data_IF_324423497854
#
_entry.id   IF_324423497854
#
_cell.length_a   1.000
_cell.length_b   1.000
_cell.length_c   1.000
_cell.angle_alpha   90.00
_cell.angle_beta   90.00
_cell.angle_gamma   90.00
#
_symmetry.space_group_name_H-M   'P 1'
#
loop_
_entity.id
_entity.type
_entity.pdbx_description
1 polymer ?
#
# COMPACT_ATOMS: atom_id res chain seq x y z
N UNK A 1 36.13 -62.59 -16.42
CA UNK A 1 35.38 -61.20 -16.79
C UNK A 1 34.07 -61.57 -17.14
N UNK A 2 33.26 -61.29 -15.83
CA UNK A 2 32.33 -62.00 -15.55
C UNK A 2 31.17 -60.67 -15.12
N UNK A 3 30.16 -60.61 -15.99
CA UNK A 3 28.64 -59.80 -15.79
C UNK A 3 28.30 -60.46 -14.68
N UNK A 4 28.35 -59.45 -13.37
CA UNK A 4 27.05 -59.59 -12.40
C UNK A 4 26.08 -58.66 -12.30
N UNK A 5 25.10 -58.68 -12.29
CA UNK A 5 23.80 -58.01 -12.84
C UNK A 5 23.37 -57.63 -11.06
N UNK A 6 23.65 -56.49 -10.42
CA UNK A 6 22.96 -56.01 -9.25
C UNK A 6 21.48 -55.71 -9.26
N UNK A 7 20.47 -56.06 -8.81
CA UNK A 7 19.05 -55.91 -8.66
C UNK A 7 18.34 -55.23 -7.63
N UNK A 8 18.11 -53.62 -7.82
CA UNK A 8 17.60 -52.96 -7.26
C UNK A 8 16.06 -53.07 -6.81
N UNK A 9 15.99 -54.01 -5.99
CA UNK A 9 14.12 -54.04 -5.29
C UNK A 9 13.58 -52.55 -5.47
N UNK A 10 12.72 -51.88 -5.72
CA UNK A 10 11.84 -50.96 -5.59
C UNK A 10 11.18 -51.72 -4.15
N UNK A 11 10.95 -50.34 -3.24
CA UNK A 11 9.89 -50.98 -2.28
C UNK A 11 8.85 -49.59 -2.61
N UNK A 12 7.75 -50.34 -2.93
CA UNK A 12 6.50 -49.58 -3.24
C UNK A 12 6.08 -49.32 -1.52
N UNK A 13 6.52 -48.36 -1.37
CA UNK A 13 6.05 -47.11 0.37
C UNK A 13 4.18 -47.15 -0.46
N UNK A 14 3.12 -47.97 0.02
CA UNK A 14 1.84 -47.86 -0.17
C UNK A 14 1.63 -46.41 0.81
N UNK A 15 1.00 -45.05 0.04
CA UNK A 15 0.57 -44.20 0.41
C UNK A 15 -0.52 -44.33 1.33
N UNK A 16 -0.50 -44.12 2.42
CA UNK A 16 -1.72 -44.20 3.13
C UNK A 16 -2.48 -43.41 3.70
N UNK A 17 -3.70 -43.02 3.18
CA UNK A 17 -4.25 -41.39 3.05
C UNK A 17 -5.15 -41.03 4.41
N UNK A 18 -4.06 -40.31 5.65
CA UNK A 18 -4.45 -40.43 6.47
C UNK A 18 -3.66 -38.97 6.67
N UNK A 19 -3.25 -37.88 6.19
CA UNK A 19 -3.18 -36.68 6.31
C UNK A 19 -3.61 -35.71 7.26
N UNK A 20 -3.76 -36.37 8.27
CA UNK A 20 -4.35 -35.41 9.11
C UNK A 20 -3.32 -34.41 9.66
N UNK A 21 -3.62 -32.73 8.87
CA UNK A 21 -2.69 -32.15 9.04
C UNK A 21 -1.82 -32.00 10.16
N UNK A 22 -0.59 -31.96 10.15
CA UNK A 22 -0.50 -32.15 11.56
C UNK A 22 0.80 -30.75 11.61
N UNK A 23 -0.10 -30.33 13.07
CA UNK A 23 0.71 -28.83 12.49
C UNK A 23 2.11 -29.11 12.89
N UNK A 24 2.92 -28.09 12.27
CA UNK A 24 4.53 -28.20 12.39
C UNK A 24 5.35 -28.04 13.97
N UNK A 25 5.43 -28.77 14.71
CA UNK A 25 5.97 -28.39 16.18
C UNK A 25 7.12 -26.89 16.21
N UNK A 26 6.41 -25.89 16.66
CA UNK A 26 7.02 -24.97 16.83
C UNK A 26 8.65 -24.85 17.90
N UNK A 27 8.44 -25.36 19.16
CA UNK A 27 9.38 -24.99 19.98
C UNK A 27 8.78 -27.14 20.58
N UNK A 28 9.85 -27.98 20.43
CA UNK A 28 9.97 -29.07 20.89
C UNK A 28 9.37 -29.32 22.66
N UNK A 29 8.41 -30.40 22.71
CA UNK A 29 7.93 -29.92 24.09
C UNK A 29 7.21 -29.01 25.04
N UNK A 30 6.61 -28.34 24.11
CA UNK A 30 6.23 -27.51 24.28
C UNK A 30 4.70 -27.16 23.27
N UNK A 31 3.50 -27.40 24.07
CA UNK A 31 2.56 -27.01 22.77
C UNK A 31 2.24 -25.88 22.27
N UNK A 32 2.07 -26.13 20.98
CA UNK A 32 2.23 -24.84 19.67
C UNK A 32 1.12 -23.58 19.99
N UNK A 33 0.35 -23.20 20.88
CA UNK A 33 -0.26 -22.43 21.16
C UNK A 33 0.76 -21.84 22.15
N UNK A 34 1.39 -22.48 23.23
CA UNK A 34 2.57 -21.92 24.32
C UNK A 34 3.41 -20.93 23.45
N UNK A 35 4.21 -21.81 22.33
CA UNK A 35 5.47 -21.68 21.72
C UNK A 35 4.97 -19.94 20.98
N UNK A 36 3.74 -20.24 20.20
CA UNK A 36 3.05 -19.03 20.00
C UNK A 36 3.46 -17.89 20.24
N UNK A 37 2.79 -17.84 21.98
CA UNK A 37 2.66 -16.75 22.87
C UNK A 37 4.59 -16.30 23.17
N UNK A 38 5.26 -17.41 23.23
CA UNK A 38 6.62 -16.81 23.88
C UNK A 38 7.49 -16.72 22.59
N UNK A 39 7.05 -17.16 21.02
CA UNK A 39 8.04 -16.65 20.55
C UNK A 39 7.74 -15.22 19.24
N UNK A 40 6.21 -14.52 20.00
CA UNK A 40 5.27 -13.28 19.65
C UNK A 40 6.34 -12.30 19.84
N UNK A 41 6.57 -12.48 20.96
CA UNK A 41 7.32 -11.82 21.82
C UNK A 41 8.72 -10.90 21.42
N UNK A 42 9.18 -12.03 19.89
CA UNK A 42 10.76 -11.62 19.71
C UNK A 42 10.45 -11.08 18.03
N UNK A 43 11.53 -10.48 17.83
CA UNK A 43 11.70 -9.59 16.37
C UNK A 43 11.90 -10.53 15.41
N UNK A 44 10.88 -9.76 14.40
CA UNK A 44 10.13 -11.32 12.84
C UNK A 44 11.87 -11.18 12.69
N UNK A 45 12.47 -10.28 12.58
CA UNK A 45 13.90 -10.43 12.11
C UNK A 45 15.07 -11.89 12.74
N UNK A 46 14.93 -12.08 13.86
CA UNK A 46 15.69 -13.27 14.55
C UNK A 46 15.06 -14.12 14.52
N UNK A 47 13.75 -14.53 13.99
CA UNK A 47 12.72 -15.63 14.08
C UNK A 47 12.97 -16.16 12.82
N UNK A 48 12.97 -15.24 11.66
CA UNK A 48 13.27 -15.49 10.42
C UNK A 48 14.68 -16.45 10.00
N UNK A 49 15.45 -16.11 11.03
CA UNK A 49 17.20 -16.62 10.75
C UNK A 49 17.23 -18.12 11.28
N UNK A 50 16.35 -18.71 12.31
CA UNK A 50 16.53 -19.44 13.18
C UNK A 50 15.75 -20.76 12.18
N UNK A 51 14.76 -21.38 11.67
CA UNK A 51 14.13 -22.14 11.26
C UNK A 51 12.91 -22.20 9.85
N UNK A 52 13.33 -23.09 9.47
CA UNK A 52 11.60 -22.97 8.63
C UNK A 52 10.41 -22.86 9.17
N UNK A 53 10.42 -23.60 10.21
CA UNK A 53 9.10 -23.53 11.19
C UNK A 53 8.56 -21.98 11.67
N UNK A 54 9.86 -21.26 12.35
CA UNK A 54 9.40 -20.56 12.35
C UNK A 54 9.16 -19.28 11.72
N UNK A 55 9.93 -18.96 10.50
CA UNK A 55 9.78 -18.68 9.45
C UNK A 55 8.36 -18.69 8.57
N UNK A 56 7.79 -19.55 8.58
CA UNK A 56 6.41 -19.80 7.85
C UNK A 56 5.28 -19.74 9.30
N UNK A 57 5.85 -19.23 10.68
CA UNK A 57 4.79 -18.96 12.07
C UNK A 57 5.11 -17.73 11.64
N UNK A 58 6.11 -16.32 11.39
CA UNK A 58 5.64 -15.28 11.19
C UNK A 58 5.08 -14.82 10.26
N UNK A 59 4.65 -15.65 9.07
CA UNK A 59 3.63 -15.31 7.77
C UNK A 59 2.22 -15.95 8.25
N UNK A 60 2.41 -16.53 9.34
CA UNK A 60 0.78 -16.97 9.64
C UNK A 60 0.21 -15.94 10.17
N UNK A 61 -1.39 -16.41 9.87
CA UNK A 61 -2.19 -15.45 11.17
C UNK A 61 -2.14 -15.23 12.53
N UNK A 62 -1.63 -15.80 13.14
CA UNK A 62 -1.52 -16.40 14.57
C UNK A 62 -0.35 -15.36 15.07
N UNK A 63 0.56 -14.97 14.30
CA UNK A 63 1.76 -14.07 14.36
C UNK A 63 1.55 -12.52 14.43
N UNK A 64 1.78 -11.78 15.95
CA UNK A 64 1.54 -10.41 15.41
C UNK A 64 1.96 -9.58 14.22
N UNK A 65 1.06 -9.07 13.50
CA UNK A 65 1.69 -8.43 12.05
C UNK A 65 2.36 -7.61 12.04
N UNK A 66 3.94 -7.84 11.42
CA UNK A 66 4.76 -6.94 11.56
C UNK A 66 4.25 -5.65 10.14
N UNK A 67 5.33 -5.10 9.80
CA UNK A 67 4.54 -3.50 8.70
C UNK A 67 5.56 -4.25 7.26
N UNK A 68 4.89 -4.24 6.31
CA UNK A 68 5.56 -4.17 5.24
C UNK A 68 5.35 -2.68 4.12
N UNK A 69 6.03 -2.85 3.21
CA UNK A 69 5.97 -1.48 2.69
C UNK A 69 5.19 -2.13 1.27
N UNK A 70 4.11 -1.58 0.90
CA UNK A 70 3.28 -1.83 -0.21
C UNK A 70 3.25 -0.65 -1.55
N UNK A 71 3.81 -0.90 -2.82
CA UNK A 71 4.10 -0.14 -4.18
C UNK A 71 2.95 -0.10 -4.71
N UNK A 72 2.66 0.73 -5.63
CA UNK A 72 1.85 0.81 -6.79
C UNK A 72 3.33 1.13 -7.71
N UNK A 73 3.10 0.32 -8.84
CA UNK A 73 4.14 0.18 -10.03
C UNK A 73 3.74 0.44 -11.40
N UNK A 74 4.42 1.16 -11.85
CA UNK A 74 4.35 1.31 -13.72
C UNK A 74 5.06 0.82 -14.22
N UNK A 75 5.48 0.49 -15.63
CA UNK A 75 6.26 -0.07 -16.19
C UNK A 75 7.08 1.37 -16.66
N UNK A 76 8.76 1.22 -16.78
CA UNK A 76 9.32 2.07 -17.19
C UNK A 76 9.41 2.55 -18.60
N UNK A 77 8.97 2.12 -19.45
CA UNK A 77 8.78 2.03 -21.19
C UNK A 77 7.36 0.82 -21.42
N UNK A 78 7.28 1.76 -22.54
CA UNK A 78 6.13 0.48 -22.96
C UNK A 78 6.64 -0.27 -23.92
N UNK A 79 6.35 -1.71 -24.03
CA UNK A 79 6.90 -3.15 -24.25
C UNK A 79 6.64 -2.28 -26.22
N UNK A 80 7.19 -2.35 -26.96
CA UNK A 80 7.27 -2.26 -27.98
C UNK A 80 6.00 -2.87 -29.16
N UNK A 81 5.82 -3.86 -28.80
CA UNK A 81 5.03 -5.31 -29.74
C UNK A 81 3.77 -5.38 -29.57
N UNK A 82 3.11 -4.46 -28.81
CA UNK A 82 1.37 -4.30 -28.67
C UNK A 82 0.52 -2.98 -28.59
N UNK A 83 0.06 -2.66 -29.29
CA UNK A 83 -1.01 -1.76 -29.75
C UNK A 83 -2.26 -1.64 -28.62
N UNK A 84 -2.27 -2.63 -27.36
CA UNK A 84 -3.21 -2.14 -26.62
C UNK A 84 -2.88 -2.61 -24.93
N UNK A 85 -1.38 -2.47 -25.17
CA UNK A 85 -0.68 -3.00 -23.75
C UNK A 85 -0.35 -0.91 -22.83
N UNK A 86 -1.68 -0.69 -22.42
CA UNK A 86 -1.72 0.10 -21.59
C UNK A 86 -0.96 0.21 -20.29
N UNK A 87 -0.01 0.99 -20.01
CA UNK A 87 0.63 0.53 -18.71
C UNK A 87 -0.13 0.37 -17.60
N UNK A 88 -0.53 -0.62 -17.09
CA UNK A 88 -1.62 -0.85 -15.82
C UNK A 88 -0.59 -1.47 -14.92
N UNK A 89 -1.06 -0.30 -13.89
CA UNK A 89 -0.18 -0.44 -12.21
C UNK A 89 -0.28 -1.89 -11.80
N UNK A 90 1.18 -1.75 -11.36
CA UNK A 90 0.91 -3.75 -10.99
C UNK A 90 1.11 -3.24 -8.61
N UNK A 91 0.59 -4.15 -8.11
CA UNK A 91 0.67 -4.16 -6.88
C UNK A 91 1.62 -5.21 -6.66
N UNK A 92 2.86 -4.17 -5.15
CA UNK A 92 4.08 -4.84 -4.80
C UNK A 92 3.82 -4.61 -3.27
N UNK A 93 4.55 -5.72 -2.66
CA UNK A 93 4.40 -5.66 -1.44
C UNK A 93 6.29 -6.00 -1.17
N UNK A 94 7.22 -5.06 -0.73
CA UNK A 94 8.31 -5.44 -0.32
C UNK A 94 8.23 -6.10 1.39
N UNK A 95 8.90 -7.64 1.37
CA UNK A 95 9.52 -7.19 2.82
C UNK A 95 10.54 -7.11 3.44
N UNK A 96 10.29 -6.73 4.67
CA UNK A 96 11.68 -6.32 5.38
C UNK A 96 12.19 -7.02 6.30
N UNK A 97 11.75 -8.32 6.10
CA UNK A 97 12.32 -9.56 6.70
C UNK A 97 13.38 -10.12 5.82
N UNK A 98 12.51 -10.21 5.03
CA UNK A 98 12.78 -11.57 3.69
C UNK A 98 13.72 -10.27 2.88
N UNK A 99 14.00 -9.37 3.02
CA UNK A 99 14.27 -8.32 2.34
C UNK A 99 13.84 -8.43 0.60
N UNK A 100 12.61 -8.44 0.02
CA UNK A 100 12.17 -9.22 -0.97
C UNK A 100 10.90 -8.40 -1.60
N UNK A 101 10.67 -7.98 -2.66
CA UNK A 101 9.64 -7.75 -3.26
C UNK A 101 8.85 -8.87 -3.99
N UNK A 102 7.74 -8.44 -3.35
CA UNK A 102 6.95 -9.75 -3.87
C UNK A 102 5.42 -9.39 -4.50
N UNK A 103 4.84 -9.60 -5.86
CA UNK A 103 3.56 -9.36 -6.41
C UNK A 103 2.85 -9.66 -5.51
N UNK A 104 1.61 -8.59 -5.19
CA UNK A 104 0.26 -9.07 -4.53
C UNK A 104 -0.31 -9.69 -5.73
N UNK A 105 -1.53 -10.85 -5.35
CA UNK A 105 -2.40 -11.06 -6.47
C UNK A 105 -3.34 -10.22 -7.25
N UNK A 106 -4.28 -10.60 -8.48
CA UNK A 106 -4.61 -9.83 -9.36
C UNK A 106 -5.87 -9.39 -9.11
N UNK A 107 -6.07 -8.12 -8.98
CA UNK A 107 -7.45 -7.48 -8.36
C UNK A 107 -8.68 -7.98 -9.31
N UNK A 108 -9.92 -8.27 -8.73
CA UNK A 108 -11.12 -8.74 -9.32
C UNK A 108 -11.17 -8.10 -10.60
N UNK A 109 -11.75 -8.24 -12.05
CA UNK A 109 -11.76 -7.57 -12.46
C UNK A 109 -13.60 -8.14 -13.24
N UNK A 110 -14.11 -6.80 -13.19
CA UNK A 110 -15.73 -7.27 -13.61
C UNK A 110 -15.75 -7.67 -15.29
N UNK A 111 -15.12 -8.29 -15.82
CA UNK A 111 -15.09 -8.75 -16.90
C UNK A 111 -14.24 -7.96 -18.02
N UNK A 112 -13.68 -6.99 -18.09
CA UNK A 112 -12.11 -6.74 -18.47
C UNK A 112 -11.24 -5.96 -18.04
N UNK A 113 -9.56 -6.00 -18.38
CA UNK A 113 -8.45 -5.81 -17.56
C UNK A 113 -8.52 -4.47 -16.61
N UNK A 114 -8.55 -4.01 -15.32
CA UNK A 114 -8.58 -3.16 -15.35
C UNK A 114 -6.95 -1.79 -15.77
N UNK A 115 -7.55 -1.79 -16.93
CA UNK A 115 -6.64 -0.65 -17.28
C UNK A 115 -6.59 1.18 -16.80
N UNK A 116 -5.43 1.46 -16.52
CA UNK A 116 -5.62 2.39 -15.38
C UNK A 116 -3.91 2.80 -16.28
N UNK A 117 -4.27 3.87 -16.80
CA UNK A 117 -3.34 5.31 -17.75
C UNK A 117 -2.56 5.62 -15.98
N UNK A 118 -1.44 5.76 -16.05
CA UNK A 118 -0.34 6.23 -15.38
C UNK A 118 0.50 7.58 -15.92
N UNK A 119 0.58 6.86 -17.61
CA UNK A 119 1.38 7.64 -18.87
C UNK A 119 0.27 7.63 -20.05
N UNK A 120 -0.16 9.04 -20.64
CA UNK A 120 -0.49 8.67 -21.79
C UNK A 120 0.57 8.92 -22.91
N UNK A 121 0.42 8.50 -23.77
CA UNK A 121 1.76 8.23 -25.22
C UNK A 121 1.95 9.57 -25.86
N UNK A 122 0.84 10.58 -25.92
CA UNK A 122 1.05 11.62 -26.87
C UNK A 122 1.07 12.74 -25.55
N UNK A 123 1.28 12.73 -24.65
CA UNK A 123 1.30 13.95 -23.50
C UNK A 123 2.20 13.80 -22.69
N UNK A 124 3.63 14.14 -22.90
CA UNK A 124 5.05 14.02 -22.29
C UNK A 124 5.12 14.57 -21.12
N UNK A 125 4.45 15.45 -20.53
CA UNK A 125 4.60 15.86 -19.31
C UNK A 125 3.98 15.76 -17.70
N UNK A 126 3.12 15.32 -17.89
CA UNK A 126 2.30 14.51 -16.95
C UNK A 126 1.66 12.85 -16.46
N UNK A 127 2.44 12.47 -15.41
CA UNK A 127 1.71 11.59 -14.82
C UNK A 127 0.33 11.64 -14.24
N UNK A 128 0.04 10.87 -14.79
CA UNK A 128 -1.72 10.62 -13.98
C UNK A 128 -2.11 9.89 -13.10
N UNK A 129 -2.62 10.68 -12.03
CA UNK A 129 -2.65 10.34 -10.37
C UNK A 129 -3.73 8.67 -10.23
N UNK A 130 -3.16 8.01 -9.99
CA UNK A 130 -3.84 6.66 -9.13
C UNK A 130 -3.76 6.56 -7.82
N UNK A 131 -5.17 7.41 -7.29
CA UNK A 131 -5.17 7.54 -5.70
C UNK A 131 -5.57 6.56 -5.31
N UNK A 132 -4.51 6.05 -3.98
CA UNK A 132 -4.52 5.04 -3.40
C UNK A 132 -4.37 5.54 -1.72
N UNK A 133 -4.96 4.66 -0.88
CA UNK A 133 -4.77 5.44 0.46
C UNK A 133 -4.88 4.10 1.32
N UNK A 134 -4.66 4.54 2.53
CA UNK A 134 -4.63 3.25 3.73
C UNK A 134 -5.80 3.42 4.06
N UNK A 135 -6.62 2.58 4.60
CA UNK A 135 -7.67 2.42 5.66
C UNK A 135 -8.02 1.68 6.72
N UNK A 136 -8.11 1.16 8.04
CA UNK A 136 -8.29 0.19 8.67
C UNK A 136 -7.29 -1.16 8.14
N UNK A 137 -6.09 -0.76 8.27
CA UNK A 137 -5.04 -2.05 7.61
C UNK A 137 -5.30 -2.45 6.23
N UNK A 138 -5.96 -1.72 5.46
CA UNK A 138 -6.03 -2.75 4.28
C UNK A 138 -5.72 -1.29 2.92
N UNK A 139 -5.02 -2.30 2.29
CA UNK A 139 -4.61 -0.74 0.87
C UNK A 139 -6.15 -0.91 0.23
N UNK A 140 -6.37 0.53 -0.21
CA UNK A 140 -7.56 1.13 -1.20
C UNK A 140 -6.88 1.78 -2.02
N UNK A 141 -7.84 1.25 -3.35
CA UNK A 141 -7.53 1.94 -4.61
C UNK A 141 -9.12 2.56 -5.41
N UNK A 142 -9.13 3.90 -5.33
CA UNK A 142 -10.11 4.77 -4.96
C UNK A 142 -10.52 5.69 -6.01
N UNK A 143 -9.53 6.24 -6.88
CA UNK A 143 -9.73 6.94 -8.01
C UNK A 143 -8.61 6.43 -9.65
N UNK A 144 -8.56 6.31 -10.64
CA UNK A 144 -7.56 6.58 -11.62
C UNK A 144 -8.50 6.53 -12.90
N UNK A 145 -7.43 6.54 -13.81
CA UNK A 145 -8.22 7.20 -14.91
C UNK A 145 -8.12 5.95 -16.15
N UNK A 146 -9.07 5.99 -17.10
CA UNK A 146 -8.67 5.19 -18.19
C UNK A 146 -7.92 5.58 -19.32
N UNK A 147 -7.58 5.16 -20.66
CA UNK A 147 -6.89 5.59 -21.46
C UNK A 147 -7.88 6.87 -22.54
N UNK A 148 -8.87 6.65 -22.16
CA UNK A 148 -9.95 8.04 -22.71
C UNK A 148 -10.20 9.02 -21.53
N UNK A 149 -9.56 9.06 -20.63
CA UNK A 149 -9.63 9.78 -19.37
C UNK A 149 -11.32 9.79 -18.99
N UNK A 150 -11.65 8.51 -18.76
CA UNK A 150 -13.16 8.15 -17.98
C UNK A 150 -12.34 7.69 -16.50
N UNK A 151 -13.07 7.66 -15.32
CA UNK A 151 -13.43 6.95 -13.92
C UNK A 151 -12.79 5.71 -14.32
N UNK A 152 -11.62 4.84 -13.93
CA UNK A 152 -11.40 3.62 -14.24
C UNK A 152 -12.06 2.84 -13.34
N UNK A 153 -12.69 3.05 -11.91
CA UNK A 153 -12.84 2.08 -11.36
C UNK A 153 -14.70 2.58 -11.05
N UNK A 154 -15.70 1.84 -11.13
CA UNK A 154 -17.03 1.52 -10.49
C UNK A 154 -17.18 1.73 -9.20
N UNK A 155 -16.44 0.79 -8.29
CA UNK A 155 -16.00 0.43 -6.98
C UNK A 155 -14.55 0.60 -6.34
N UNK A 156 -14.88 1.23 -5.37
CA UNK A 156 -13.52 0.91 -4.85
C UNK A 156 -12.46 -0.31 -4.90
N UNK A 157 -11.13 -0.79 -5.05
CA UNK A 157 -10.77 -1.53 -4.71
C UNK A 157 -10.03 -2.23 -3.29
N UNK A 158 -10.37 -3.06 -2.92
CA UNK A 158 -9.56 -3.06 -0.80
C UNK A 158 -8.83 -4.82 -1.10
N UNK A 159 -7.42 -4.72 -0.81
CA UNK A 159 -6.74 -5.55 -0.71
C UNK A 159 -6.79 -5.92 0.56
N UNK A 160 -6.94 -6.44 1.33
CA UNK A 160 -6.48 -7.28 3.15
C UNK A 160 -5.35 -7.65 3.23
N UNK A 161 -4.40 -7.41 3.22
CA UNK A 161 -2.63 -7.99 3.57
C UNK A 161 -3.01 -9.62 4.90
N UNK A 162 -3.79 -9.41 5.28
CA UNK A 162 -4.02 -10.66 6.57
C UNK A 162 -4.52 -11.75 5.71
N UNK A 163 -5.61 -11.49 4.84
CA UNK A 163 -6.09 -12.52 3.92
C UNK A 163 -5.28 -12.87 2.36
N UNK A 164 -4.33 -11.89 2.29
CA UNK A 164 -3.96 -11.97 0.89
C UNK A 164 -4.65 -11.73 0.06
N UNK A 165 -5.92 -10.87 -0.14
CA UNK A 165 -7.48 -10.95 -0.95
C UNK A 165 -7.65 -9.74 -0.94
N UNK A 166 -8.25 -9.47 -2.84
CA UNK A 166 -9.04 -8.09 -3.22
C UNK A 166 -10.55 -8.41 -3.31
N UNK A 167 -11.10 -7.73 -2.32
CA UNK A 167 -12.11 -7.58 -2.62
C UNK A 167 -12.98 -6.18 -3.37
N UNK A 168 -14.00 -5.61 -3.36
CA UNK A 168 -14.30 -4.93 -3.77
C UNK A 168 -15.53 -3.99 -2.86
N UNK A 169 -15.19 -2.73 -2.48
CA UNK A 169 -15.75 -1.57 -1.71
C UNK A 169 -17.13 -1.48 -2.65
N UNK A 170 -18.22 -0.31 -1.76
CA UNK A 170 -19.43 0.09 -2.01
C UNK A 170 -19.03 0.75 -3.46
N UNK A 171 -20.09 1.00 -4.26
CA UNK A 171 -20.48 1.12 -5.46
C UNK A 171 -20.32 2.50 -5.47
N UNK A 172 -19.68 3.36 -6.17
CA UNK A 172 -19.29 4.89 -6.27
C UNK A 172 -20.80 5.12 -6.61
N UNK A 173 -21.60 6.50 -5.97
CA UNK A 173 -22.92 6.89 -6.71
C UNK A 173 -22.32 7.60 -7.92
N UNK A 174 -21.09 8.19 -7.88
CA UNK A 174 -20.86 9.23 -9.23
C UNK A 174 -19.25 8.68 -9.43
N UNK A 175 -18.70 7.74 -9.99
CA UNK A 175 -17.17 7.30 -10.46
C UNK A 175 -16.78 8.36 -10.57
N UNK A 176 -15.81 8.63 -10.62
CA UNK A 176 -15.02 10.33 -10.07
C UNK A 176 -13.28 9.67 -10.46
N UNK A 177 -12.60 10.82 -10.81
CA UNK A 177 -11.03 10.83 -10.72
C UNK A 177 -10.72 12.35 -10.14
N UNK A 178 -9.41 12.84 -9.94
CA UNK A 178 -8.90 13.97 -9.63
C UNK A 178 -9.81 14.33 -8.27
N UNK A 179 -10.01 13.43 -7.30
CA UNK A 179 -10.87 14.16 -5.96
C UNK A 179 -10.07 14.27 -4.75
N UNK A 180 -10.55 14.52 -3.72
CA UNK A 180 -10.06 14.58 -2.61
C UNK A 180 -10.32 13.54 -1.80
N UNK A 181 -9.06 12.39 -1.56
CA UNK A 181 -9.46 11.14 -1.02
C UNK A 181 -8.76 11.11 0.13
N UNK A 182 -9.19 11.23 1.47
CA UNK A 182 -8.46 10.37 2.61
C UNK A 182 -9.47 9.63 3.58
N UNK A 183 -8.50 8.98 4.64
CA UNK A 183 -8.45 8.19 5.60
C UNK A 183 -8.90 8.96 7.27
N UNK A 184 -9.93 8.82 7.72
CA UNK A 184 -9.51 9.05 9.14
C UNK A 184 -10.44 7.91 10.42
N UNK A 185 -9.59 7.78 10.97
CA UNK A 185 -10.42 6.69 11.94
C UNK A 185 -10.75 5.26 11.27
N UNK A 186 -12.07 5.01 11.05
CA UNK A 186 -12.38 3.35 10.06
C UNK A 186 -12.93 3.82 8.95
N UNK A 187 -13.32 5.27 8.74
CA UNK A 187 -14.04 5.89 8.08
C UNK A 187 -12.95 6.51 6.58
N UNK A 188 -14.13 6.19 5.25
CA UNK A 188 -13.07 6.55 4.01
C UNK A 188 -13.91 7.91 3.76
N UNK A 189 -12.66 8.90 2.79
CA UNK A 189 -13.54 10.12 2.65
C UNK A 189 -13.18 10.66 1.18
N UNK A 190 -14.31 10.40 -0.04
CA UNK A 190 -14.04 10.86 -1.11
C UNK A 190 -15.17 12.52 -1.29
N UNK A 191 -14.03 13.25 -1.77
CA UNK A 191 -15.13 14.82 -1.90
C UNK A 191 -14.17 15.37 -3.62
N UNK A 192 -15.59 15.92 -4.31
CA UNK A 192 -15.44 16.81 -5.85
C UNK A 192 -14.77 15.73 -6.62
N UNK A 193 -14.05 16.23 -7.37
CA UNK A 193 -12.99 15.57 -8.69
C UNK A 193 -14.42 15.40 -9.86
N UNK A 194 -13.97 14.65 -10.99
CA UNK A 194 -14.23 14.70 -12.28
C UNK A 194 -15.28 13.68 -12.54
N UNK A 195 -16.71 13.03 -12.94
CA UNK A 195 -16.60 11.64 -13.58
C UNK A 195 -16.18 11.64 -14.97
N UNK A 196 -16.91 11.03 -16.25
CA UNK A 196 -16.64 11.04 -17.08
C UNK A 196 -17.12 12.73 -18.38
N UNK A 197 -18.28 13.28 -17.46
CA UNK A 197 -18.82 14.55 -18.14
C UNK A 197 -18.25 15.03 -16.53
N UNK A 198 -18.16 16.60 -16.53
CA UNK A 198 -18.59 17.65 -15.44
C UNK A 198 -19.48 17.74 -15.02
N UNK A 199 -20.13 17.40 -13.39
CA UNK A 199 -21.14 17.71 -12.86
C UNK A 199 -21.06 18.75 -11.83
N UNK A 200 -21.85 19.66 -11.63
CA UNK A 200 -20.97 20.45 -10.38
C UNK A 200 -22.02 20.09 -8.92
N UNK A 201 -22.45 18.93 -9.05
CA UNK A 201 -22.93 18.16 -7.46
C UNK A 201 -22.03 17.32 -7.31
N UNK A 202 -21.67 16.25 -8.04
CA UNK A 202 -20.08 15.69 -7.65
C UNK A 202 -18.97 16.45 -7.73
N UNK A 203 -19.03 17.49 -7.96
CA UNK A 203 -18.12 18.27 -7.85
C UNK A 203 -17.69 19.18 -5.89
N UNK A 204 -19.10 19.24 -5.46
CA UNK A 204 -19.56 19.52 -4.86
C UNK A 204 -19.77 18.61 -3.48
N UNK A 205 -20.07 17.41 -3.85
CA UNK A 205 -20.48 16.31 -3.09
C UNK A 205 -18.88 16.37 -2.14
N UNK A 206 -19.34 15.31 -0.76
CA UNK A 206 -18.41 14.67 0.42
C UNK A 206 -19.17 13.45 0.52
N UNK A 207 -18.58 12.36 0.11
CA UNK A 207 -19.24 10.64 0.67
C UNK A 207 -17.94 10.54 1.77
N UNK A 208 -19.06 9.97 2.30
CA UNK A 208 -18.13 8.90 3.59
C UNK A 208 -18.99 7.11 3.66
N UNK A 209 -17.51 6.54 3.21
CA UNK A 209 -17.57 5.41 3.72
C UNK A 209 -17.13 4.62 5.05
N UNK A 210 -18.05 4.06 6.23
CA UNK A 210 -17.34 3.51 7.34
C UNK A 210 -17.16 1.88 6.77
N UNK A 211 -15.61 1.79 6.76
CA UNK A 211 -15.03 0.27 6.84
C UNK A 211 -15.29 -0.32 8.22
N UNK A 212 -15.53 0.03 9.32
CA UNK A 212 -16.12 -0.64 10.37
C UNK A 212 -17.22 -1.56 10.60
N UNK A 213 -18.17 -1.23 9.63
CA UNK A 213 -19.33 -2.43 9.31
C UNK A 213 -18.85 -3.46 8.53
N UNK A 214 -19.70 -4.30 8.39
CA UNK A 214 -19.66 -5.47 7.87
C UNK A 214 -19.72 -5.15 6.03
N UNK A 215 -18.77 -6.19 5.68
CA UNK A 215 -18.44 -5.76 4.00
C UNK A 215 -20.24 -5.57 3.21
N UNK A 216 -21.27 -6.62 3.58
CA UNK A 216 -22.47 -6.48 2.66
C UNK A 216 -22.76 -5.23 3.46
N UNK A 217 -22.76 -4.34 4.23
CA UNK A 217 -23.38 -3.41 4.88
C UNK A 217 -22.79 -2.04 4.10
N UNK A 218 -21.54 -2.07 3.47
CA UNK A 218 -20.79 -0.88 3.26
C UNK A 218 -21.65 -0.69 2.25
N UNK A 219 -21.85 1.05 2.07
CA UNK A 219 -22.34 2.11 1.41
C UNK A 219 -21.59 3.25 1.44
N UNK A 220 -22.08 4.52 0.63
CA UNK A 220 -21.54 5.63 0.44
C UNK A 220 -22.70 6.41 1.48
N UNK A 221 -22.14 7.04 2.05
CA UNK A 221 -23.07 8.23 2.99
C UNK A 221 -22.56 9.43 2.58
N UNK A 222 -23.63 10.23 1.98
CA UNK A 222 -22.78 11.59 1.00
C UNK A 222 -23.15 12.21 2.72
N UNK A 223 -22.58 13.15 3.02
CA UNK A 223 -22.22 14.45 3.62
C UNK A 223 -22.59 15.74 2.88
N UNK A 224 -23.00 16.47 3.59
CA UNK A 224 -23.10 18.22 3.56
C UNK A 224 -22.32 18.57 3.02
N UNK A 225 -22.71 18.93 1.55
CA UNK A 225 -21.62 19.43 0.32
C UNK A 225 -21.12 20.91 0.68
N UNK A 226 -20.03 20.83 0.54
CA UNK A 226 -18.58 21.89 0.95
C UNK A 226 -19.41 22.97 0.36
N UNK A 227 -19.97 23.89 1.09
CA UNK A 227 -20.58 25.69 -0.10
C UNK A 227 -19.70 25.80 -0.84
N UNK A 228 -17.90 25.63 -0.27
CA UNK A 228 -17.19 26.86 -1.19
C UNK A 228 -15.99 25.66 -1.46
N UNK A 229 -16.56 24.62 -2.12
CA UNK A 229 -16.03 23.40 -3.13
C UNK A 229 -15.61 23.68 -3.99
N UNK A 230 -14.67 24.40 -4.68
CA UNK A 230 -14.39 24.42 -5.78
C UNK A 230 -13.78 23.42 -6.30
N UNK A 231 -14.45 23.25 -7.76
CA UNK A 231 -13.40 21.80 -8.91
C UNK A 231 -11.93 21.52 -8.67
N UNK A 232 -11.59 20.18 -8.06
CA UNK A 232 -10.31 20.06 -8.06
C UNK A 232 -10.01 19.03 -9.66
N UNK A 233 -9.02 19.56 -10.09
CA UNK A 233 -8.22 19.04 -11.21
C UNK A 233 -6.76 18.41 -10.84
N UNK A 234 -6.95 18.10 -9.80
CA UNK A 234 -5.70 17.62 -9.40
C UNK A 234 -6.38 16.58 -8.11
N UNK A 235 -5.68 15.18 -8.27
CA UNK A 235 -5.92 14.23 -7.05
C UNK A 235 -5.06 14.82 -5.50
N UNK A 236 -5.57 15.31 -4.53
CA UNK A 236 -5.62 15.21 -3.92
C UNK A 236 -5.63 14.84 -2.37
N UNK A 237 -4.42 14.11 -1.74
CA UNK A 237 -4.78 13.37 -0.47
C UNK A 237 -5.27 14.17 0.60
N UNK A 238 -5.78 13.55 1.36
CA UNK A 238 -6.05 14.18 2.86
C UNK A 238 -6.50 13.06 3.96
N UNK A 239 -5.66 13.85 5.53
CA UNK A 239 -5.14 13.47 5.89
C UNK A 239 -6.19 13.71 7.79
N UNK A 240 -6.94 12.31 8.29
CA UNK A 240 -7.60 12.48 9.08
C UNK A 240 -6.64 12.57 10.64
N UNK A 241 -7.53 13.79 11.06
CA UNK A 241 -6.47 14.21 13.12
C UNK A 241 -7.40 14.84 13.49
N UNK A 242 -7.51 14.45 14.88
CA UNK A 242 -8.46 14.69 15.90
C UNK A 242 -9.98 14.56 15.83
N UNK A 243 -10.91 14.04 14.80
CA UNK A 243 -11.56 13.94 13.82
C UNK A 243 -11.59 14.90 13.06
N UNK A 244 -11.12 15.63 12.29
CA UNK A 244 -11.01 17.10 11.17
C UNK A 244 -10.29 16.13 10.11
N UNK A 245 -10.83 16.39 8.76
CA UNK A 245 -10.08 15.74 7.69
C UNK A 245 -9.19 17.17 7.34
N UNK A 246 -8.14 17.06 6.76
CA UNK A 246 -6.81 18.03 6.40
C UNK A 246 -6.25 17.82 4.90
N UNK A 247 -6.88 18.83 3.90
CA UNK A 247 -6.50 18.33 2.62
C UNK A 247 -4.52 18.80 3.01
N UNK A 248 -4.21 17.60 2.51
CA UNK A 248 -2.74 18.27 1.66
C UNK A 248 -2.08 18.34 0.31
N UNK A 249 -2.14 19.59 -0.10
CA UNK A 249 -1.67 20.02 -1.11
C UNK A 249 -0.13 20.55 -1.49
N UNK A 250 0.70 18.83 -2.39
CA UNK A 250 2.41 18.75 -2.62
C UNK A 250 2.44 19.61 -3.64
N UNK A 251 1.64 20.49 -4.24
CA UNK A 251 2.12 21.80 -4.86
C UNK A 251 2.28 23.21 -4.36
N UNK A 252 1.82 23.34 -3.05
CA UNK A 252 1.41 24.62 -2.82
C UNK A 252 1.70 25.20 -1.27
N UNK A 253 2.23 26.29 -0.98
CA UNK A 253 2.95 26.80 0.24
C UNK A 253 1.97 27.08 1.05
N UNK A 254 0.68 26.49 1.56
CA UNK A 254 -0.09 26.75 2.23
C UNK A 254 -1.24 25.52 2.82
N UNK A 255 -0.80 24.84 4.57
CA UNK A 255 -1.36 24.32 4.69
C UNK A 255 -1.76 24.01 6.35
N UNK A 256 -2.74 24.49 6.73
CA UNK A 256 -2.52 24.16 8.71
C UNK A 256 -3.23 22.55 8.69
N UNK A 257 -2.31 22.78 9.73
CA UNK A 257 -2.79 22.03 11.30
C UNK A 257 -3.21 20.51 10.99
N UNK A 258 -2.32 19.49 11.91
CA UNK A 258 -2.67 17.82 12.03
C UNK A 258 -1.54 16.41 11.51
N UNK A 259 -0.44 16.49 12.90
CA UNK A 259 0.29 15.87 12.46
C UNK A 259 0.60 15.15 10.96
N UNK A 260 1.08 16.01 10.43
CA UNK A 260 1.00 16.14 8.81
C UNK A 260 2.99 16.09 9.03
N UNK A 261 3.48 14.98 7.92
CA UNK A 261 4.60 14.92 7.90
C UNK A 261 4.78 15.82 6.22
N UNK A 262 5.85 16.87 6.22
CA UNK A 262 5.78 17.50 5.24
C UNK A 262 6.98 17.23 5.07
N UNK A 263 7.09 17.28 3.33
CA UNK A 263 8.53 17.38 2.83
C UNK A 263 8.54 18.79 2.00
N UNK A 264 9.41 19.55 2.07
CA UNK A 264 9.29 20.99 1.44
C UNK A 264 10.08 19.81 0.18
N UNK A 265 9.46 20.25 -0.73
CA UNK A 265 9.95 19.74 -2.41
C UNK A 265 11.04 20.19 -2.67
N UNK A 266 11.36 21.40 -2.59
CA UNK A 266 12.39 22.66 -2.73
C UNK A 266 13.67 22.46 -2.00
N UNK A 267 13.67 21.91 -0.71
CA UNK A 267 14.39 21.85 -0.30
C UNK A 267 14.84 20.49 0.45
N UNK A 268 14.29 19.64 0.34
CA UNK A 268 14.00 18.46 0.84
C UNK A 268 13.96 18.24 2.43
N UNK A 269 13.71 19.01 3.15
CA UNK A 269 13.77 18.78 4.64
C UNK A 269 12.38 18.44 5.05
N UNK A 270 12.44 17.01 6.50
CA UNK A 270 10.87 16.92 6.54
C UNK A 270 10.56 17.33 7.98
N UNK A 271 9.27 18.24 8.11
CA UNK A 271 8.60 18.79 9.03
C UNK A 271 7.56 18.41 9.74
N UNK A 272 7.41 18.10 10.92
CA UNK A 272 6.19 17.53 11.76
C UNK A 272 5.54 18.39 11.83
N UNK A 273 4.37 18.45 12.06
CA UNK A 273 3.40 19.58 12.90
C UNK A 273 3.34 18.89 14.27
N UNK A 274 3.88 20.18 15.23
CA UNK A 274 3.06 20.04 16.94
C UNK A 274 2.24 20.77 17.08
N UNK A 275 1.33 20.20 17.34
CA UNK A 275 -0.30 20.72 17.43
C UNK A 275 -0.25 21.01 19.00
N UNK A 276 0.27 21.08 19.86
CA UNK A 276 0.46 21.58 21.34
C UNK A 276 0.77 23.25 20.92
N UNK A 277 2.31 23.22 19.77
CA UNK A 277 2.49 24.92 19.96
C UNK A 277 2.02 25.24 18.11
N UNK A 278 1.16 24.65 18.02
CA UNK A 278 0.94 25.05 16.63
C UNK A 278 2.03 25.77 15.84
N UNK A 279 3.03 24.74 15.74
CA UNK A 279 4.21 25.10 14.83
C UNK A 279 4.55 23.97 14.10
N UNK A 280 5.88 24.25 13.25
CA UNK A 280 5.99 22.91 12.41
C UNK A 280 7.38 22.99 12.67
N UNK A 281 7.67 21.27 13.31
CA UNK A 281 9.49 21.03 13.79
C UNK A 281 9.79 20.25 12.73
N UNK A 282 10.68 20.81 12.47
CA UNK A 282 11.69 20.06 11.08
C UNK A 282 12.76 19.10 12.16
N UNK A 283 12.22 17.70 11.50
CA UNK A 283 12.87 16.92 12.44
C UNK A 283 13.94 15.97 11.35
N UNK A 284 14.50 16.30 9.98
CA UNK A 284 15.56 15.95 9.17
C UNK A 284 15.36 17.32 8.36
N UNK A 285 16.85 17.67 8.15
CA UNK A 285 17.25 18.72 7.98
C UNK A 285 17.22 18.60 6.22
N UNK A 286 17.33 19.54 5.63
CA UNK A 286 17.45 19.94 3.66
C UNK A 286 18.39 18.32 3.40
N UNK A 287 17.15 17.98 2.18
CA UNK A 287 18.16 16.52 1.91
C UNK A 287 17.44 16.60 0.61
N UNK A 288 18.66 16.41 -0.21
CA UNK A 288 19.20 16.01 -1.52
C UNK A 288 18.17 15.27 -2.54
N UNK A 289 18.30 14.23 -1.43
CA UNK A 289 17.16 12.59 -1.65
C UNK A 289 15.91 13.06 -1.81
N UNK A 290 15.32 13.70 -0.88
CA UNK A 290 13.68 14.08 -0.52
C UNK A 290 13.08 15.65 -1.56
N UNK A 291 14.16 16.31 -2.13
CA UNK A 291 13.49 17.02 -3.29
C UNK A 291 12.89 16.13 -4.42
N UNK A 292 12.03 17.54 -4.86
CA UNK A 292 10.56 16.66 -5.85
C UNK A 292 10.30 15.62 -5.28
N UNK A 293 9.98 14.72 -4.15
CA UNK A 293 9.36 13.85 -3.80
C UNK A 293 7.96 13.92 -4.13
N UNK A 294 7.23 12.60 -5.04
CA UNK A 294 6.27 12.57 -5.79
C UNK A 294 4.69 12.20 -4.52
N UNK A 295 5.59 11.08 -3.62
CA UNK A 295 4.37 10.31 -2.82
C UNK A 295 5.48 10.03 -1.60
N UNK A 296 4.75 10.17 -0.86
CA UNK A 296 4.94 9.84 0.91
C UNK A 296 4.06 9.30 1.71
N UNK A 297 4.44 8.63 2.56
CA UNK A 297 3.31 7.70 3.36
C UNK A 297 4.27 7.51 5.02
N UNK A 298 3.25 8.04 5.95
CA UNK A 298 3.71 7.46 7.53
C UNK A 298 3.58 6.73 8.11
N UNK A 299 4.19 6.20 8.59
CA UNK A 299 3.45 4.95 9.75
C UNK A 299 4.66 4.29 10.71
N UNK A 300 4.20 3.84 11.77
CA UNK A 300 5.40 3.17 13.02
C UNK A 300 6.14 3.49 12.84
N UNK A 301 7.16 4.48 12.79
CA UNK A 301 8.02 5.30 13.12
C UNK A 301 8.99 4.97 11.63
N UNK A 302 8.40 4.97 10.56
CA UNK A 302 8.92 5.37 9.18
C UNK A 302 8.21 6.47 8.74
N UNK A 303 8.93 6.49 7.51
CA UNK A 303 8.46 7.45 6.87
C UNK A 303 9.25 7.32 5.20
N UNK A 304 8.14 6.96 4.40
CA UNK A 304 8.72 6.75 3.13
C UNK A 304 8.19 7.28 1.76
N UNK A 305 9.84 8.29 1.14
CA UNK A 305 9.36 8.78 0.08
C UNK A 305 9.69 8.81 -1.40
N UNK A 306 9.17 9.15 -2.14
CA UNK A 306 9.43 8.49 -3.77
C UNK A 306 9.79 9.37 -4.38
N UNK A 307 11.07 9.17 -5.12
CA UNK A 307 12.00 10.35 -5.75
C UNK A 307 11.09 10.78 -6.85
N UNK A 308 11.26 12.25 -7.61
CA UNK A 308 10.58 12.61 -8.47
C UNK A 308 10.63 11.98 -9.66
N UNK A 309 11.28 11.08 -9.64
CA UNK A 309 11.29 10.47 -11.43
C UNK A 309 10.72 8.85 -10.86
N UNK A 310 10.04 8.68 -9.66
CA UNK A 310 10.10 7.08 -9.33
C UNK A 310 10.67 6.03 -9.30
N UNK A 311 11.98 6.09 -9.23
CA UNK A 311 12.86 5.05 -9.47
C UNK A 311 13.50 4.68 -8.10
N UNK A 312 13.08 5.29 -7.09
CA UNK A 312 13.90 4.89 -5.75
C UNK A 312 12.77 5.07 -5.35
N UNK A 313 12.37 4.20 -3.42
CA UNK A 313 11.91 5.00 -2.43
C UNK A 313 12.92 4.98 -1.11
N UNK A 314 12.88 6.64 -0.59
CA UNK A 314 13.68 7.00 0.50
C UNK A 314 13.30 6.28 1.71
N UNK A 315 13.38 5.55 2.52
CA UNK A 315 13.47 5.20 4.12
C UNK A 315 13.98 5.56 4.80
N UNK A 316 13.14 6.73 5.57
CA UNK A 316 13.81 7.21 7.04
C UNK A 316 13.19 6.74 8.21
N UNK A 317 13.69 6.21 9.11
CA UNK A 317 13.38 5.49 10.18
C UNK A 317 13.47 6.73 11.55
N UNK A 318 12.31 7.52 11.67
CA UNK A 318 12.46 8.62 12.63
C UNK A 318 11.70 7.48 14.15
N UNK A 319 11.83 6.69 14.28
CA UNK A 319 11.94 6.25 15.76
C UNK A 319 13.40 6.47 16.13
N UNK A 320 14.42 6.34 16.11
CA UNK A 320 15.59 6.45 16.30
C UNK A 320 16.08 8.57 16.74
N UNK A 321 14.94 9.31 16.10
CA UNK A 321 15.24 10.76 16.38
C UNK A 321 14.51 11.35 17.99
N UNK A 322 13.59 10.59 18.50
CA UNK A 322 13.19 9.99 20.13
C UNK A 322 14.08 9.88 20.70
N UNK A 323 15.48 9.26 20.45
CA UNK A 323 16.74 9.35 21.21
C UNK A 323 17.88 10.13 20.98
N UNK A 324 17.67 11.48 20.13
CA UNK A 324 18.38 12.08 19.81
C UNK A 324 19.46 11.67 19.07
N UNK A 325 19.69 10.76 18.05
CA UNK A 325 20.33 10.02 17.49
C UNK A 325 19.82 10.80 15.31
N UNK A 326 21.26 10.86 15.06
CA UNK A 326 20.46 11.04 13.58
C UNK A 326 19.38 9.95 13.11
N UNK A 327 18.35 10.40 12.50
CA UNK A 327 17.54 9.49 11.53
C UNK A 327 18.27 9.15 10.87
N UNK A 328 18.21 7.04 10.80
CA UNK A 328 18.50 6.05 9.71
C UNK A 328 17.66 6.45 8.56
N UNK A 329 18.41 6.50 7.58
CA UNK A 329 17.66 6.25 6.02
C UNK A 329 18.65 5.22 5.40
N UNK A 330 18.02 4.62 4.28
CA UNK A 330 18.06 3.78 3.63
C UNK A 330 17.29 3.70 2.36
N UNK A 331 18.00 3.38 1.14
CA UNK A 331 17.14 3.44 -0.18
C UNK A 331 16.71 1.79 -1.03
N UNK A 332 15.18 1.73 -1.15
CA UNK A 332 14.50 0.76 -1.93
C UNK A 332 14.51 0.96 -3.31
N UNK A 333 14.76 -0.38 -3.95
CA UNK A 333 14.99 0.46 -5.19
C UNK A 333 13.62 -0.53 -5.50
N UNK A 334 12.54 -0.17 -6.63
CA UNK A 334 11.69 -1.29 -7.31
C UNK A 334 12.15 -2.43 -8.13
N UNK A 335 11.33 -3.11 -8.28
CA UNK A 335 11.73 -4.18 -9.54
C UNK A 335 12.44 -3.64 -10.58
N UNK A 336 13.28 -4.30 -11.54
CA UNK A 336 13.67 -4.05 -12.38
C UNK A 336 12.55 -2.97 -13.69
N UNK A 337 12.94 -2.04 -14.35
CA UNK A 337 11.48 -2.20 -15.21
C UNK A 337 10.71 -1.61 -14.84
N UNK A 338 10.75 -1.40 -13.67
CA UNK A 338 9.55 -0.65 -12.62
C UNK A 338 9.72 1.25 -12.15
N UNK A 339 9.11 2.25 -12.34
CA UNK A 339 8.62 3.36 -11.31
C UNK A 339 7.39 2.68 -10.18
N UNK A 340 7.63 3.99 -9.09
CA UNK A 340 7.02 3.92 -8.31
C UNK A 340 5.83 5.05 -7.95
N UNK A 341 5.16 4.99 -8.35
CA UNK A 341 3.57 6.10 -8.12
C UNK A 341 2.91 6.12 -6.65
N UNK A 342 3.08 5.07 -6.15
CA UNK A 342 2.54 5.22 -4.91
C UNK A 342 3.43 4.62 -3.78
N UNK A 343 3.26 4.26 -2.53
CA UNK A 343 3.58 3.84 -1.44
C UNK A 343 2.97 3.56 0.22
N UNK A 344 2.90 2.83 0.10
CA UNK A 344 1.98 2.94 1.81
C UNK A 344 2.54 1.46 2.82
N UNK A 345 2.60 2.20 4.34
CA UNK A 345 3.22 1.67 5.21
C UNK A 345 2.29 0.42 5.69
N UNK A 346 1.65 -0.82 6.04
CA UNK A 346 0.59 -1.73 5.65
C UNK A 346 1.10 -2.87 6.80
N UNK A 347 0.22 -3.75 7.55
CA UNK A 347 0.31 -5.06 8.02
C UNK A 347 1.24 -5.79 6.50
N UNK A 348 2.02 -7.04 7.26
CA UNK A 348 2.36 -7.87 6.43
C UNK A 348 1.66 -8.72 5.63
N UNK A 349 1.95 -9.37 4.73
CA UNK A 349 0.97 -10.53 3.78
C UNK A 349 0.86 -11.42 4.49
N UNK A 350 0.08 -12.48 4.43
CA UNK A 350 -0.21 -13.61 5.12
C UNK A 350 0.21 -14.30 4.03
N UNK A 351 1.20 -15.38 4.45
CA UNK A 351 1.30 -16.56 2.99
C UNK A 351 0.54 -17.77 3.37
N UNK A 352 -0.43 -18.22 2.57
CA UNK A 352 -0.86 -19.70 3.20
C UNK A 352 -0.13 -20.36 2.75
N UNK A 353 0.12 -21.81 3.48
CA UNK A 353 0.60 -22.71 3.29
C UNK A 353 0.89 -23.71 1.96
N UNK A 354 -0.45 -23.14 1.37
CA UNK A 354 -0.15 -23.78 -0.04
C UNK A 354 0.36 -23.27 -1.08
N UNK A 355 1.53 -21.93 -0.93
CA UNK A 355 2.58 -21.27 -1.70
C UNK A 355 4.06 -21.52 -1.13
N UNK A 356 4.04 -21.90 -0.58
CA UNK A 356 5.71 -22.59 -0.15
C UNK A 356 5.81 -23.40 -1.34
#
# INVERSE_FOLDING_TARGET
MESAKKHCKNKDIAIDGNDLQTEPVLLPGLPNHLASLCLANLQPSLLYRVCISWRRFIYSPNFPPFYALYALLAPTSPAPDSACQFHSASFFCFDPVAWKWRSLPSPPTSGAPLCMLSRHPSYISRILPVQSITASGHLLLIAANTHNFLPALSHPLVFNPLSSKWSFGPPFTSPRRWCVTGSMDSSVYVASGTGAQYQRDVARSLERWDMSKKEAEWMWETRTACKDAKFSREAIEAIGYRGKLCMVNIKGRALKQGAVKLVDQETGSLSRYDPENDCWEEFVGPSNHLKGAQHISAGRGKVCAVSADGAKIYVVDVSASAIARPPNFWILEPPEGMEVIAVHILPRMSIHQSSC
#
